data_IF_331197538536
#
_entry.id   IF_331197538536
#
_cell.length_a   1.000
_cell.length_b   1.000
_cell.length_c   1.000
_cell.angle_alpha   90.00
_cell.angle_beta   90.00
_cell.angle_gamma   90.00
#
_symmetry.space_group_name_H-M   'P 1'
#
loop_
_entity.id
_entity.type
_entity.pdbx_description
1 polymer ?
#
# COMPACT_ATOMS: atom_id res chain seq x y z
N UNK A 1 4.49 -0.75 -7.20
CA UNK A 1 2.89 -1.11 -8.22
C UNK A 1 2.80 -0.47 -9.48
N UNK A 2 2.23 -1.26 -10.17
CA UNK A 2 1.45 -0.67 -11.32
C UNK A 2 0.37 -1.36 -11.59
N UNK A 3 -0.14 -0.44 -11.75
CA UNK A 3 -1.92 -0.38 -12.24
C UNK A 3 -2.14 -0.17 -13.63
N UNK A 4 -3.40 -1.07 -14.46
CA UNK A 4 -3.25 -0.06 -15.40
C UNK A 4 -5.00 -0.17 -15.41
N UNK A 5 -5.21 -0.16 -16.77
CA UNK A 5 -6.76 -0.15 -17.50
C UNK A 5 -6.92 -0.31 -19.25
N UNK A 6 -7.82 -1.07 -19.60
CA UNK A 6 -7.61 -1.04 -21.06
C UNK A 6 -9.19 -0.84 -21.71
N UNK A 7 -9.00 -0.72 -22.90
CA UNK A 7 -9.81 -0.89 -23.89
C UNK A 7 -10.65 -1.49 -23.86
N UNK A 8 -10.55 -2.88 -23.92
CA UNK A 8 -11.58 -3.86 -23.23
C UNK A 8 -12.49 -3.91 -21.96
N UNK A 9 -12.01 -2.78 -21.08
CA UNK A 9 -12.60 -2.86 -19.83
C UNK A 9 -11.60 -3.47 -18.85
N UNK A 10 -10.49 -4.00 -18.73
CA UNK A 10 -10.12 -4.58 -17.75
C UNK A 10 -8.77 -3.44 -16.99
N UNK A 11 -9.31 -3.69 -15.73
CA UNK A 11 -8.23 -3.13 -14.68
C UNK A 11 -7.76 -4.39 -14.14
N UNK A 12 -6.47 -3.92 -13.82
CA UNK A 12 -4.87 -4.93 -13.31
C UNK A 12 -4.15 -4.14 -12.36
N UNK A 13 -3.71 -4.82 -11.75
CA UNK A 13 -2.68 -4.89 -10.51
C UNK A 13 -1.25 -5.45 -10.47
N UNK A 14 0.22 -5.24 -10.80
CA UNK A 14 1.15 -6.14 -10.13
C UNK A 14 2.13 -5.66 -8.83
N UNK A 15 2.14 -5.78 -8.30
CA UNK A 15 3.65 -5.42 -7.58
C UNK A 15 4.64 -5.76 -8.79
N UNK A 16 4.72 -4.21 -9.33
CA UNK A 16 6.11 -4.40 -10.53
C UNK A 16 7.66 -4.45 -9.23
N UNK A 17 8.57 -4.67 -10.28
CA UNK A 17 9.93 -4.90 -10.26
C UNK A 17 10.36 -6.34 -9.50
N UNK A 18 11.64 -6.40 -9.41
CA UNK A 18 11.88 -7.89 -8.94
C UNK A 18 12.36 -7.49 -7.54
N UNK A 19 11.70 -8.48 -6.20
CA UNK A 19 11.92 -8.35 -4.97
C UNK A 19 13.28 -9.24 -4.92
N UNK A 20 14.58 -9.31 -4.27
CA UNK A 20 15.39 -10.28 -3.49
C UNK A 20 15.10 -11.01 -2.28
N UNK A 21 15.24 -12.38 -2.95
CA UNK A 21 15.66 -13.07 -1.50
C UNK A 21 16.71 -13.03 -1.06
N UNK A 22 16.82 -12.85 0.27
CA UNK A 22 17.69 -12.76 1.79
C UNK A 22 18.31 -14.18 1.72
N UNK A 23 18.68 -15.13 2.36
CA UNK A 23 19.19 -15.72 3.25
C UNK A 23 18.39 -15.65 4.51
N UNK A 24 18.45 -17.07 5.29
CA UNK A 24 17.90 -17.43 6.59
C UNK A 24 18.57 -16.54 7.88
N UNK A 25 19.73 -16.39 7.29
CA UNK A 25 20.97 -16.17 8.19
C UNK A 25 21.16 -14.34 7.84
N UNK A 26 20.33 -13.73 6.97
CA UNK A 26 20.95 -12.66 6.93
C UNK A 26 19.82 -11.83 7.87
N UNK A 27 20.23 -11.22 9.32
CA UNK A 27 19.53 -10.58 10.32
C UNK A 27 19.67 -9.09 9.94
N UNK A 28 19.95 -8.55 8.85
CA UNK A 28 19.63 -7.04 8.42
C UNK A 28 18.41 -7.04 7.82
N UNK A 29 17.97 -7.68 7.04
CA UNK A 29 16.96 -7.72 6.05
C UNK A 29 16.58 -6.66 5.34
N UNK A 30 17.80 -5.85 4.99
CA UNK A 30 18.01 -4.80 3.57
C UNK A 30 17.89 -3.52 4.65
N UNK A 31 17.15 -3.67 5.69
CA UNK A 31 17.11 -2.40 6.99
C UNK A 31 18.25 -1.23 6.98
N UNK A 32 19.47 -1.90 6.99
CA UNK A 32 20.94 -1.27 7.50
C UNK A 32 21.83 -1.60 6.24
N UNK A 33 22.93 -1.29 5.93
CA UNK A 33 23.77 -1.34 5.24
C UNK A 33 24.27 -2.59 5.45
N UNK A 34 24.55 -3.32 4.48
CA UNK A 34 25.45 -5.19 4.88
C UNK A 34 26.96 -4.94 5.02
N UNK A 35 27.48 -5.40 5.49
CA UNK A 35 29.14 -5.98 5.25
C UNK A 35 28.79 -6.85 3.87
N UNK A 36 29.25 -5.85 2.66
CA UNK A 36 29.67 -6.92 1.55
C UNK A 36 30.68 -8.14 1.68
N UNK A 37 31.49 -8.25 2.51
CA UNK A 37 32.40 -9.10 2.55
C UNK A 37 31.69 -10.27 3.06
N UNK A 38 31.04 -10.79 3.56
CA UNK A 38 29.92 -11.79 4.40
C UNK A 38 28.99 -12.30 3.45
N UNK A 39 29.12 -13.53 3.06
CA UNK A 39 28.28 -13.85 1.61
C UNK A 39 26.89 -14.09 2.60
N UNK A 40 26.50 -14.32 3.77
CA UNK A 40 25.38 -14.50 4.82
C UNK A 40 24.29 -13.28 4.02
N UNK A 41 24.63 -11.81 3.64
CA UNK A 41 24.17 -10.59 3.40
C UNK A 41 24.08 -10.71 1.84
N UNK A 42 24.56 -11.94 0.92
CA UNK A 42 24.23 -12.20 -0.76
C UNK A 42 22.75 -11.93 -0.69
N UNK A 43 22.17 -11.71 -1.96
CA UNK A 43 20.88 -12.08 -2.12
C UNK A 43 21.15 -13.44 -3.19
N UNK A 44 20.13 -14.52 -2.55
CA UNK A 44 19.78 -15.86 -2.61
C UNK A 44 19.01 -16.05 -4.20
N UNK A 45 18.14 -15.49 -4.72
CA UNK A 45 17.31 -14.89 -6.07
C UNK A 45 16.41 -14.24 -6.02
N UNK A 46 15.44 -14.45 -6.18
CA UNK A 46 13.85 -13.17 -5.98
C UNK A 46 13.27 -14.02 -6.08
N UNK A 47 12.01 -13.04 -5.39
CA UNK A 47 10.75 -13.85 -5.72
C UNK A 47 10.20 -14.24 -6.60
N UNK A 48 9.55 -15.23 -6.80
CA UNK A 48 9.05 -15.50 -8.15
C UNK A 48 7.67 -14.83 -8.73
N UNK A 49 7.73 -15.05 -9.73
CA UNK A 49 6.72 -13.67 -10.58
C UNK A 49 5.39 -14.19 -9.52
N UNK A 50 5.15 -15.04 -9.68
CA UNK A 50 3.73 -15.70 -9.43
C UNK A 50 3.22 -15.78 -8.10
N UNK A 51 4.25 -15.64 -7.34
CA UNK A 51 4.28 -15.06 -5.79
C UNK A 51 4.33 -13.67 -5.29
N UNK A 52 4.38 -12.61 -6.40
CA UNK A 52 3.77 -11.70 -6.43
C UNK A 52 2.62 -11.04 -6.03
N UNK A 53 2.14 -10.10 -5.23
CA UNK A 53 0.90 -9.50 -5.37
C UNK A 53 0.41 -9.13 -6.69
N UNK A 54 -0.68 -9.84 -7.00
CA UNK A 54 -1.18 -8.74 -8.34
C UNK A 54 -2.52 -9.17 -8.51
N UNK A 55 -3.38 -8.29 -9.06
CA UNK A 55 -5.21 -8.53 -9.13
C UNK A 55 -5.57 -8.14 -10.52
N UNK A 56 -6.61 -8.93 -11.23
CA UNK A 56 -6.94 -8.71 -12.13
C UNK A 56 -8.54 -8.82 -12.59
N UNK A 57 -9.57 -7.59 -12.64
CA UNK A 57 -10.95 -7.57 -12.22
C UNK A 57 -11.28 -7.55 -11.26
N UNK A 58 -10.94 -7.15 -10.11
CA UNK A 58 -11.66 -7.92 -8.89
C UNK A 58 -13.09 -7.62 -8.35
N UNK A 59 -13.53 -8.36 -7.55
CA UNK A 59 -15.03 -8.28 -7.34
C UNK A 59 -15.73 -6.50 -7.14
N UNK A 60 -14.63 -5.74 -6.22
CA UNK A 60 -14.89 -4.95 -5.75
C UNK A 60 -14.56 -3.66 -7.21
N UNK A 61 -14.46 -3.95 -8.10
CA UNK A 61 -14.97 -2.89 -9.81
C UNK A 61 -13.51 -1.95 -9.64
N UNK A 62 -12.82 -1.38 -8.25
CA UNK A 62 -12.16 -0.87 -8.53
C UNK A 62 -10.00 -1.36 -8.29
N UNK A 63 -9.16 -0.59 -8.09
CA UNK A 63 -8.10 -1.21 -7.37
C UNK A 63 -7.21 0.40 -7.09
N UNK A 64 -7.17 0.01 -6.16
CA UNK A 64 -6.29 1.58 -5.16
C UNK A 64 -4.90 1.27 -4.80
N UNK A 65 -3.83 1.90 -5.08
CA UNK A 65 -2.61 1.73 -4.48
C UNK A 65 -1.83 3.16 -4.13
N UNK A 66 -1.41 3.42 -2.99
CA UNK A 66 -1.48 4.24 -2.31
C UNK A 66 -0.11 4.43 -1.13
N UNK A 67 1.28 3.30 -1.70
CA UNK A 67 2.50 2.72 -0.80
C UNK A 67 1.95 2.31 0.72
N UNK A 68 0.83 2.07 0.62
CA UNK A 68 -0.21 1.17 2.23
C UNK A 68 1.42 -0.16 1.96
N UNK A 69 1.02 -0.84 2.88
CA UNK A 69 1.21 -2.67 2.68
C UNK A 69 0.79 -3.02 2.06
N UNK A 70 1.43 -3.99 1.05
CA UNK A 70 0.70 -4.64 0.14
C UNK A 70 0.65 -6.17 0.05
N UNK A 71 0.98 -6.78 1.29
CA UNK A 71 1.21 -8.29 1.92
C UNK A 71 0.91 -8.32 3.18
N UNK A 72 -0.12 -9.52 3.51
CA UNK A 72 -0.20 -9.29 5.06
C UNK A 72 0.96 -9.88 6.12
N UNK A 73 1.11 -9.09 7.02
CA UNK A 73 2.43 -9.10 8.02
C UNK A 73 3.06 -10.63 8.14
N UNK A 74 2.27 -11.86 7.67
CA UNK A 74 2.85 -12.82 7.98
C UNK A 74 3.35 -13.47 6.24
N UNK A 75 3.07 -12.75 5.67
CA UNK A 75 3.49 -13.20 4.02
C UNK A 75 4.85 -14.19 3.91
N UNK A 76 4.81 -15.25 3.43
CA UNK A 76 5.89 -15.61 2.68
C UNK A 76 7.01 -15.31 2.41
N UNK A 77 7.49 -14.46 1.81
CA UNK A 77 8.21 -13.26 1.01
C UNK A 77 8.43 -11.75 2.18
N UNK A 78 9.78 -11.40 2.37
CA UNK A 78 9.75 -9.93 2.36
C UNK A 78 9.49 -8.86 1.26
N UNK A 79 8.83 -8.09 1.57
CA UNK A 79 8.50 -7.36 0.37
C UNK A 79 8.92 -5.98 1.07
N UNK A 80 9.64 -6.05 1.96
CA UNK A 80 10.65 -4.64 2.60
C UNK A 80 9.37 -4.23 4.10
N UNK A 81 9.83 -3.25 4.54
CA UNK A 81 9.04 -3.03 6.12
C UNK A 81 8.73 -1.66 5.90
N UNK A 82 9.33 -0.54 5.78
CA UNK A 82 8.72 0.65 5.44
C UNK A 82 7.86 1.21 4.48
N UNK A 83 6.73 1.36 4.76
CA UNK A 83 5.07 1.33 4.12
C UNK A 83 4.64 2.43 5.21
N UNK A 84 4.02 3.38 4.04
CA UNK A 84 3.32 4.32 4.61
C UNK A 84 1.82 4.26 5.08
N UNK A 85 1.65 4.73 6.09
CA UNK A 85 0.45 4.68 6.45
C UNK A 85 -0.99 4.40 5.93
N UNK A 86 -1.44 3.78 6.00
CA UNK A 86 -2.76 3.49 4.77
C UNK A 86 -3.75 4.94 5.17
N UNK A 87 -3.82 5.58 5.39
CA UNK A 87 -4.38 6.64 5.66
C UNK A 87 -4.94 7.32 3.89
N UNK A 88 -3.93 7.40 2.83
CA UNK A 88 -4.62 7.85 1.51
C UNK A 88 -5.19 6.40 0.85
N UNK A 89 -4.72 5.71 1.25
CA UNK A 89 -5.37 4.19 0.65
C UNK A 89 -6.65 4.23 1.34
N UNK A 90 -6.94 4.29 2.40
CA UNK A 90 -8.49 3.74 3.18
C UNK A 90 -8.96 5.22 2.11
N UNK A 91 -8.79 6.49 2.52
CA UNK A 91 -9.64 7.65 1.68
C UNK A 91 -9.58 7.32 0.28
N UNK A 92 -9.16 6.72 -0.91
CA UNK A 92 -8.68 6.55 -2.39
C UNK A 92 -10.36 5.49 -2.49
N UNK A 93 -10.38 4.06 -1.27
CA UNK A 93 -11.02 3.13 -1.34
C UNK A 93 -12.73 3.71 -0.89
N UNK A 94 -12.67 4.57 0.11
CA UNK A 94 -13.95 5.46 0.35
C UNK A 94 -14.32 6.23 -0.41
N UNK A 95 -13.70 6.92 -1.22
CA UNK A 95 -13.97 8.24 -2.37
C UNK A 95 -14.44 6.44 -3.62
N UNK A 96 -13.70 5.75 -4.29
CA UNK A 96 -14.05 4.64 -5.19
C UNK A 96 -15.31 4.03 -4.73
N UNK A 97 -15.63 3.53 -3.97
CA UNK A 97 -15.69 2.14 -3.06
C UNK A 97 -18.29 2.80 -3.13
N UNK A 98 -18.14 4.18 -3.18
CA UNK A 98 -19.57 4.70 -3.30
C UNK A 98 -20.28 4.56 -4.81
N UNK A 99 -21.80 4.63 -4.47
CA UNK A 99 -22.26 4.44 -5.34
C UNK A 99 -21.68 5.12 -6.84
N UNK A 100 -21.73 4.74 -8.68
CA UNK A 100 -22.26 5.25 -8.94
C UNK A 100 -20.43 4.86 -9.99
N UNK A 101 -20.69 5.70 -11.12
CA UNK A 101 -19.45 5.45 -12.02
C UNK A 101 -18.47 7.03 -11.84
N UNK A 102 -16.97 6.78 -11.67
CA UNK A 102 -16.45 7.79 -11.51
C UNK A 102 -16.29 8.75 -12.85
N UNK A 103 -16.06 10.28 -12.95
CA UNK A 103 -15.89 10.85 -13.93
C UNK A 103 -14.87 11.07 -13.85
N UNK A 104 -14.00 12.50 -14.61
CA UNK A 104 -12.99 13.12 -14.72
C UNK A 104 -13.10 14.10 -13.65
N UNK A 105 -14.09 14.72 -13.43
CA UNK A 105 -14.38 15.66 -12.48
C UNK A 105 -13.79 14.92 -11.11
N UNK A 106 -14.61 13.81 -10.97
CA UNK A 106 -14.44 13.17 -9.57
C UNK A 106 -13.09 12.70 -9.27
N UNK A 107 -12.34 12.83 -10.30
CA UNK A 107 -10.53 12.35 -10.30
C UNK A 107 -10.31 13.27 -9.62
N UNK A 108 -10.41 14.94 -10.60
CA UNK A 108 -10.19 16.04 -9.79
C UNK A 108 -10.15 16.78 -8.61
N UNK A 109 -11.73 16.64 -7.87
CA UNK A 109 -11.45 16.55 -6.86
C UNK A 109 -10.35 15.51 -5.66
N UNK A 110 -10.54 14.50 -6.18
CA UNK A 110 -9.60 12.91 -5.39
C UNK A 110 -8.38 13.57 -5.27
N UNK A 111 -7.82 14.43 -6.16
CA UNK A 111 -6.21 14.37 -6.20
C UNK A 111 -6.31 15.88 -5.36
N UNK A 112 -7.47 16.87 -5.43
CA UNK A 112 -7.27 18.01 -4.22
C UNK A 112 -7.90 17.17 -3.18
N UNK A 113 -8.21 16.25 -2.37
CA UNK A 113 -8.61 15.97 -1.28
C UNK A 113 -7.83 16.36 -0.34
N UNK A 114 -8.18 16.89 0.89
CA UNK A 114 -7.12 17.63 1.97
C UNK A 114 -7.75 16.87 3.50
N UNK A 115 -8.43 16.09 3.31
CA UNK A 115 -9.57 15.54 4.51
C UNK A 115 -8.41 14.75 5.26
N UNK A 116 -8.33 15.26 6.88
CA UNK A 116 -7.36 13.92 7.88
C UNK A 116 -8.28 12.97 8.24
N UNK A 117 -8.48 12.09 7.77
CA UNK A 117 -8.96 10.73 8.56
C UNK A 117 -8.76 10.75 10.01
N UNK A 118 -7.41 11.16 10.22
CA UNK A 118 -6.55 11.27 11.47
C UNK A 118 -7.50 11.92 12.38
N UNK A 119 -7.41 12.78 12.14
CA UNK A 119 -7.84 14.86 12.93
C UNK A 119 -9.41 14.09 13.07
N UNK A 120 -10.17 13.15 11.58
CA UNK A 120 -12.13 13.32 12.31
C UNK A 120 -11.97 12.09 13.12
N UNK A 121 -10.68 11.21 13.44
CA UNK A 121 -10.95 10.40 14.38
C UNK A 121 -10.58 10.87 15.81
N UNK A 122 -9.64 11.41 16.01
CA UNK A 122 -9.04 12.52 17.08
C UNK A 122 -9.94 13.53 17.76
N UNK A 123 -10.45 13.93 16.71
CA UNK A 123 -11.26 15.71 17.28
C UNK A 123 -12.45 15.23 17.77
N UNK A 124 -12.96 13.81 18.24
CA UNK A 124 -14.23 13.81 19.27
C UNK A 124 -13.65 13.79 20.60
N UNK A 125 -12.26 12.77 20.43
CA UNK A 125 -11.44 12.97 21.87
C UNK A 125 -10.69 14.07 22.55
N UNK A 126 -10.13 14.91 21.45
CA UNK A 126 -9.52 16.24 21.98
C UNK A 126 -10.76 17.10 22.49
N UNK A 127 -11.65 17.01 21.84
CA UNK A 127 -13.17 18.29 22.36
C UNK A 127 -12.84 17.70 23.52
N UNK A 128 -13.48 16.44 24.43
CA UNK A 128 -14.03 15.75 25.61
C UNK A 128 -12.35 17.08 26.29
N UNK A 129 -11.54 16.61 26.18
CA UNK A 129 -10.36 17.14 27.21
C UNK A 129 -10.52 18.44 27.35
N UNK A 130 -10.99 19.52 26.33
CA UNK A 130 -11.26 21.20 26.37
C UNK A 130 -12.82 21.16 27.07
N UNK A 131 -13.74 20.62 26.94
CA UNK A 131 -14.91 20.48 27.66
C UNK A 131 -15.08 19.91 28.68
N UNK A 132 -13.96 20.35 29.44
CA UNK A 132 -13.95 20.32 30.67
C UNK A 132 -13.83 21.46 31.74
N UNK A 133 -14.96 22.63 31.67
CA UNK A 133 -14.46 23.77 32.25
C UNK A 133 -14.68 23.89 33.49
N UNK A 134 -14.21 24.29 34.63
CA UNK A 134 -14.69 24.97 35.46
C UNK A 134 -16.15 25.63 35.30
#
# INVERSE_FOLDING_TARGET
>A
NMVYADVEGNIGYVSAGRVPLRGADDDLHGLAPSPGWESRYDWIGYVPESAKPRSLNPREGFIATANQRIVPPDNAFDFGHDWVLPYRYERIREWLGGPGQRTLEDSLELQNDEFSSVMASLLPKMLEQVSDPE
#
